data_IF_219504009209
#
_entry.id   IF_219504009209
#
_cell.length_a   1.000
_cell.length_b   1.000
_cell.length_c   1.000
_cell.angle_alpha   90.00
_cell.angle_beta   90.00
_cell.angle_gamma   90.00
#
_symmetry.space_group_name_H-M   'P 1'
#
loop_
_entity.id
_entity.type
_entity.pdbx_description
1 polymer ?
#
# COMPACT_ATOMS: atom_id res chain seq x y z
N UNK A 1 20.42 -4.77 -10.84
CA UNK A 1 20.18 -4.77 -9.42
C UNK A 1 19.46 -3.92 -8.99
N UNK A 2 18.75 -4.05 -8.05
CA UNK A 2 17.33 -3.37 -7.29
C UNK A 2 18.01 -2.31 -6.65
N UNK A 3 17.35 -0.94 -6.48
CA UNK A 3 17.93 -0.09 -6.20
C UNK A 3 17.52 0.09 -5.03
N UNK A 4 18.59 -0.22 -4.34
CA UNK A 4 18.13 0.10 -2.62
C UNK A 4 17.71 1.06 -2.10
N UNK A 5 16.68 1.38 -2.34
CA UNK A 5 15.98 2.77 -1.65
C UNK A 5 16.10 2.77 -0.16
N UNK A 6 16.54 4.35 0.32
CA UNK A 6 16.60 4.64 1.64
C UNK A 6 15.94 3.92 2.56
N UNK A 7 15.26 4.13 2.30
CA UNK A 7 13.49 3.68 3.05
C UNK A 7 13.65 2.18 3.52
N UNK A 8 14.63 1.51 2.74
CA UNK A 8 14.24 -0.19 3.24
C UNK A 8 15.59 -0.52 3.80
N UNK A 9 15.55 -1.59 4.82
CA UNK A 9 16.50 -2.46 5.37
C UNK A 9 16.79 -3.67 5.03
N UNK A 10 17.45 -4.36 4.84
CA UNK A 10 17.46 -6.01 4.60
C UNK A 10 16.43 -6.97 5.46
N UNK A 11 16.27 -6.75 6.41
CA UNK A 11 15.93 -6.95 7.55
C UNK A 11 14.06 -6.92 7.23
N UNK A 12 13.60 -5.47 6.92
CA UNK A 12 12.49 -4.93 5.60
C UNK A 12 12.48 -6.20 5.03
N UNK A 13 13.49 -6.36 3.77
CA UNK A 13 13.14 -6.73 2.67
C UNK A 13 12.51 -8.44 2.89
N UNK A 14 13.62 -9.02 3.90
CA UNK A 14 13.23 -10.20 3.80
C UNK A 14 11.95 -10.27 4.77
N UNK A 15 11.38 -9.79 5.42
CA UNK A 15 10.00 -9.71 6.24
C UNK A 15 9.08 -9.79 5.04
N UNK A 16 9.16 -8.74 4.13
CA UNK A 16 8.49 -8.63 3.65
C UNK A 16 7.95 -9.66 2.46
N UNK A 17 8.90 -10.13 1.65
CA UNK A 17 9.36 -11.98 1.34
C UNK A 17 8.10 -12.18 2.06
N UNK A 18 8.14 -12.57 3.09
CA UNK A 18 7.21 -13.25 4.29
C UNK A 18 5.67 -12.99 3.79
N UNK A 19 5.49 -11.02 4.25
CA UNK A 19 4.29 -10.57 4.28
C UNK A 19 3.55 -10.66 2.86
N UNK A 20 4.36 -10.39 1.78
CA UNK A 20 3.78 -10.63 0.55
C UNK A 20 2.95 -11.42 0.06
N UNK A 21 3.39 -13.27 0.50
CA UNK A 21 2.77 -13.94 -0.18
C UNK A 21 1.46 -13.92 1.09
N UNK A 22 1.34 -13.17 2.29
CA UNK A 22 0.11 -13.15 2.95
C UNK A 22 -0.80 -12.22 2.53
N UNK A 23 -0.51 -10.79 1.71
CA UNK A 23 -0.90 -10.45 1.65
C UNK A 23 -1.47 -10.12 -0.29
N UNK A 24 -0.64 -11.28 -1.23
CA UNK A 24 -1.13 -11.36 -2.53
C UNK A 24 -1.91 -12.85 -2.53
N UNK A 25 -1.73 -13.68 -1.47
CA UNK A 25 -3.23 -14.50 -1.08
C UNK A 25 -4.63 -13.86 -0.39
N UNK A 26 -4.98 -12.88 0.10
CA UNK A 26 -5.66 -11.85 0.55
C UNK A 26 -6.12 -11.07 -0.65
N UNK A 27 -5.53 -10.62 -1.89
CA UNK A 27 -5.18 -9.83 -2.58
C UNK A 27 -6.92 -10.08 -3.14
N UNK A 28 -7.49 -10.60 -3.43
CA UNK A 28 -9.16 -11.01 -4.33
C UNK A 28 -9.90 -10.73 -3.45
N UNK A 29 -9.77 -10.39 -1.73
CA UNK A 29 -10.55 -10.27 -0.56
C UNK A 29 -10.53 -8.83 -0.99
N UNK A 30 -9.06 -8.27 -0.30
CA UNK A 30 -8.51 -6.75 -0.66
C UNK A 30 -9.65 -6.30 -1.48
N UNK A 31 -9.03 -6.46 -2.85
CA UNK A 31 -9.72 -6.22 -4.51
C UNK A 31 -11.48 -6.05 -3.73
N UNK A 32 -12.22 -7.51 -3.95
CA UNK A 32 -13.14 -6.96 -3.14
C UNK A 32 -13.90 -5.58 -2.47
N UNK A 33 -12.84 -5.79 -1.44
CA UNK A 33 -13.27 -4.76 -0.74
C UNK A 33 -13.16 -2.87 -0.94
N UNK A 34 -12.50 -3.09 -1.56
CA UNK A 34 -11.66 -2.01 -2.13
C UNK A 34 -12.60 -1.64 -3.32
N UNK A 35 -12.83 -2.54 -4.70
CA UNK A 35 -13.91 -2.45 -5.41
C UNK A 35 -14.69 -2.22 -5.45
N UNK A 36 -15.75 -2.43 -3.72
CA UNK A 36 -17.09 -1.99 -3.62
C UNK A 36 -16.91 -0.36 -3.25
N UNK A 37 -15.69 0.22 -2.68
CA UNK A 37 -16.04 1.07 -1.70
C UNK A 37 -14.75 2.25 -2.35
N UNK A 38 -13.84 2.13 -3.20
CA UNK A 38 -13.02 2.87 -3.75
C UNK A 38 -13.89 3.36 -5.37
N UNK A 39 -14.32 2.04 -5.79
CA UNK A 39 -15.58 2.55 -6.71
C UNK A 39 -16.63 3.88 -6.74
N UNK A 40 -16.76 3.68 -5.57
CA UNK A 40 -17.69 5.49 -5.53
C UNK A 40 -17.08 6.33 -4.91
N UNK A 41 -16.13 6.46 -4.76
CA UNK A 41 -15.38 8.06 -4.50
C UNK A 41 -14.63 8.51 -5.31
N UNK A 42 -14.24 7.38 -6.41
CA UNK A 42 -13.44 7.58 -7.28
C UNK A 42 -14.21 8.43 -8.70
N UNK A 43 -15.91 8.27 -8.39
CA UNK A 43 -17.01 8.68 -9.35
C UNK A 43 -16.54 10.02 -10.02
N UNK A 44 -15.55 11.30 -9.82
CA UNK A 44 -15.45 12.44 -9.92
C UNK A 44 -14.48 12.66 -10.80
N UNK A 45 -13.39 12.26 -11.41
CA UNK A 45 -12.58 12.41 -12.03
C UNK A 45 -11.53 11.20 -12.15
N UNK A 46 -12.32 9.76 -12.51
CA UNK A 46 -11.58 8.98 -13.00
C UNK A 46 -12.01 8.32 -14.08
N UNK A 47 -13.16 8.69 -15.05
CA UNK A 47 -13.55 8.22 -15.64
C UNK A 47 -13.18 7.14 -16.74
N UNK A 48 -12.16 7.53 -17.53
CA UNK A 48 -11.45 6.85 -18.90
C UNK A 48 -10.40 6.27 -18.70
N UNK A 49 -9.51 6.57 -18.10
CA UNK A 49 -8.24 5.95 -17.89
C UNK A 49 -7.70 5.39 -16.61
N UNK A 50 -8.53 5.04 -15.69
CA UNK A 50 -8.56 3.13 -14.99
C UNK A 50 -9.33 2.62 -15.13
N UNK A 51 -10.71 2.56 -16.14
CA UNK A 51 -11.50 1.52 -16.21
C UNK A 51 -11.00 0.76 -17.28
N UNK A 52 -9.82 1.33 -18.39
CA UNK A 52 -9.03 0.71 -18.98
C UNK A 52 -7.46 0.29 -18.71
N UNK A 53 -7.12 -0.12 -17.49
CA UNK A 53 -6.00 -0.37 -16.78
C UNK A 53 -6.31 -1.01 -15.85
N UNK A 54 -7.54 -1.11 -14.95
CA UNK A 54 -8.17 -2.36 -14.14
C UNK A 54 -7.95 -3.65 -14.42
N UNK A 55 -7.81 -4.08 -15.83
CA UNK A 55 -7.52 -5.49 -16.01
C UNK A 55 -6.19 -5.84 -16.09
N UNK A 56 -5.03 -4.76 -16.18
CA UNK A 56 -3.63 -5.04 -16.27
C UNK A 56 -2.83 -4.62 -15.07
N UNK A 57 -3.21 -3.24 -14.16
CA UNK A 57 -2.89 -2.54 -13.24
C UNK A 57 -3.35 -3.22 -11.91
N UNK A 58 -4.37 -3.59 -12.06
CA UNK A 58 -4.81 -4.77 -10.49
C UNK A 58 -3.85 -5.78 -9.95
N UNK A 59 -3.12 -5.97 -10.51
CA UNK A 59 -2.29 -7.44 -10.16
C UNK A 59 -1.86 -6.54 -9.03
N UNK A 60 -1.63 -7.61 -7.80
CA UNK A 60 -0.82 -7.22 -6.46
C UNK A 60 0.60 -7.02 -7.20
N UNK A 61 1.30 -7.44 -8.00
CA UNK A 61 2.76 -6.90 -8.26
C UNK A 61 2.64 -5.39 -8.72
N UNK A 62 1.57 -4.34 -9.16
CA UNK A 62 1.38 -3.38 -9.61
C UNK A 62 1.54 -2.48 -8.47
N UNK A 63 0.82 -2.72 -7.09
CA UNK A 63 0.44 -2.43 -5.68
C UNK A 63 1.33 -2.72 -4.72
N UNK A 64 2.40 -3.85 -5.18
CA UNK A 64 3.26 -4.16 -4.23
C UNK A 64 4.07 -3.44 -3.45
N UNK A 65 4.51 -2.33 -4.42
CA UNK A 65 4.75 -1.13 -3.78
C UNK A 65 4.64 -0.43 -2.75
N UNK A 66 3.11 -0.03 -2.83
CA UNK A 66 2.07 0.58 -1.68
C UNK A 66 2.17 -0.33 -0.79
N UNK A 67 1.71 -1.36 -0.62
CA UNK A 67 1.81 -2.65 0.72
C UNK A 67 2.80 -2.60 1.28
N UNK A 68 4.42 -2.60 0.54
CA UNK A 68 5.38 -2.67 1.12
C UNK A 68 5.81 -1.90 1.77
N UNK A 69 5.71 -0.51 0.97
CA UNK A 69 5.69 1.02 1.75
C UNK A 69 4.60 1.33 2.55
N UNK A 70 3.42 0.85 3.25
CA UNK A 70 2.51 0.96 4.16
C UNK A 70 2.98 -0.02 5.33
N UNK A 71 3.53 -1.34 4.96
CA UNK A 71 3.65 -2.44 6.17
C UNK A 71 5.31 -1.98 6.91
N UNK A 72 6.59 -1.14 5.76
CA UNK A 72 7.44 -1.14 6.73
C UNK A 72 7.34 0.32 7.40
N UNK A 73 6.48 1.64 6.68
CA UNK A 73 6.04 2.26 7.68
C UNK A 73 5.28 1.76 9.03
N UNK A 74 4.59 1.39 8.75
CA UNK A 74 4.18 0.40 10.26
C UNK A 74 5.08 -0.02 11.48
N UNK A 75 6.12 -0.73 10.79
CA UNK A 75 7.33 -1.19 11.40
C UNK A 75 7.85 -0.32 12.34
N UNK A 76 8.25 0.85 11.23
CA UNK A 76 9.54 2.08 11.70
C UNK A 76 8.41 3.02 12.58
N UNK A 77 7.15 3.57 12.24
CA UNK A 77 6.40 4.40 12.69
C UNK A 77 5.46 4.15 13.67
N UNK A 78 4.87 2.71 14.31
CA UNK A 78 4.23 2.47 14.98
C UNK A 78 4.14 2.74 16.04
N UNK A 79 5.73 3.17 16.71
CA UNK A 79 5.68 3.55 18.43
C UNK A 79 5.72 5.09 18.18
N UNK A 80 5.46 5.78 17.43
CA UNK A 80 5.25 7.17 17.43
C UNK A 80 3.62 7.19 17.12
N UNK A 81 3.26 6.88 15.97
CA UNK A 81 1.92 6.73 15.35
C UNK A 81 1.25 5.18 15.37
N UNK A 82 1.10 4.94 16.71
CA UNK A 82 0.06 3.67 16.97
C UNK A 82 -1.34 3.67 15.86
N UNK A 83 -2.06 4.73 15.79
CA UNK A 83 -2.93 4.93 14.56
C UNK A 83 -2.75 5.73 13.11
N UNK A 84 -3.30 6.17 12.12
CA UNK A 84 -2.84 6.33 10.80
C UNK A 84 -3.97 7.87 11.33
N UNK A 85 -2.99 9.22 11.19
CA UNK A 85 -3.25 10.37 11.39
C UNK A 85 -2.70 11.13 10.37
N UNK A 86 -3.29 12.62 10.71
CA UNK A 86 -2.84 13.83 9.69
C UNK A 86 -1.33 13.85 9.21
N UNK A 87 -0.47 14.01 10.49
CA UNK A 87 0.83 14.42 10.45
C UNK A 87 1.83 13.05 9.84
N UNK A 88 1.53 11.14 10.56
CA UNK A 88 1.44 10.20 9.16
C UNK A 88 1.34 10.20 8.07
N UNK A 89 0.21 10.71 7.80
CA UNK A 89 -0.30 10.76 6.09
C UNK A 89 0.40 12.02 5.41
N UNK A 90 0.74 13.06 5.97
CA UNK A 90 1.56 14.19 5.49
C UNK A 90 3.31 13.56 5.27
N UNK A 91 3.63 12.78 6.25
CA UNK A 91 5.04 12.67 6.33
C UNK A 91 5.08 11.41 5.07
N UNK A 92 4.37 10.57 4.75
CA UNK A 92 4.21 9.34 4.03
C UNK A 92 4.02 9.83 2.70
N UNK A 93 3.04 10.60 2.50
CA UNK A 93 3.01 11.58 1.29
C UNK A 93 4.15 12.21 0.43
N UNK A 94 5.40 12.59 1.64
CA UNK A 94 6.69 13.17 1.21
C UNK A 94 7.70 12.03 0.79
N UNK A 95 7.34 10.71 1.82
CA UNK A 95 8.56 9.42 1.65
C UNK A 95 8.10 8.65 0.56
N UNK A 96 6.83 8.46 0.00
CA UNK A 96 6.91 7.98 -1.03
C UNK A 96 7.22 8.08 -2.41
N UNK A 97 7.91 7.13 -3.27
CA UNK A 97 8.61 7.73 -4.56
C UNK A 97 7.57 7.21 -5.28
N UNK A 98 6.41 6.84 -5.39
CA UNK A 98 5.84 6.54 -5.96
C UNK A 98 4.23 7.73 -6.57
N UNK A 99 3.15 7.00 -6.90
CA UNK A 99 1.56 8.13 -6.69
C UNK A 99 1.14 8.16 -5.38
N UNK A 100 1.68 8.32 -4.47
CA UNK A 100 1.00 8.70 -3.10
C UNK A 100 -0.32 8.74 -3.49
N UNK A 101 -0.87 9.70 -4.34
CA UNK A 101 -2.48 9.84 -4.09
C UNK A 101 -3.65 9.00 -4.34
N UNK A 102 -2.88 8.03 -5.40
CA UNK A 102 -3.37 6.66 -6.27
C UNK A 102 -2.95 5.73 -5.30
N UNK A 103 -2.23 5.84 -4.75
CA UNK A 103 -1.77 4.78 -3.66
C UNK A 103 -1.89 4.43 -1.98
N UNK A 104 -2.18 5.59 -1.67
CA UNK A 104 -3.08 6.10 -0.46
C UNK A 104 -3.35 5.19 0.54
N UNK A 105 -4.75 4.64 -0.48
CA UNK A 105 -5.77 3.92 0.31
C UNK A 105 -5.09 2.24 0.21
N UNK A 106 -4.30 1.98 -0.65
CA UNK A 106 -3.14 0.60 0.31
C UNK A 106 -2.08 1.11 0.88
N UNK A 107 -1.60 1.85 1.01
CA UNK A 107 -0.67 2.60 1.95
C UNK A 107 -1.42 2.29 3.57
N UNK A 108 -2.27 2.78 3.45
CA UNK A 108 -3.08 2.94 4.90
C UNK A 108 -3.45 1.63 4.99
N UNK A 109 -4.07 0.59 4.28
CA UNK A 109 -4.59 -1.03 4.49
C UNK A 109 -3.23 -1.09 5.11
N UNK A 110 -2.30 -1.80 4.67
CA UNK A 110 -1.05 -2.04 4.68
C UNK A 110 -0.44 -1.30 6.02
N UNK A 111 -0.43 -0.21 6.13
CA UNK A 111 -0.13 0.38 7.85
C UNK A 111 -1.08 -0.33 8.64
N UNK A 112 -2.35 -0.68 8.92
CA UNK A 112 -3.60 -1.63 9.67
C UNK A 112 -3.19 -2.42 9.56
N UNK A 113 -2.57 -2.99 8.81
CA UNK A 113 -1.77 -4.89 8.76
C UNK A 113 -1.44 -4.83 10.11
N UNK A 114 -2.00 -5.66 11.11
CA UNK A 114 -1.53 -6.11 12.19
C UNK A 114 -1.35 -7.71 12.23
N UNK A 115 -0.29 -8.34 11.70
CA UNK A 115 0.34 -9.78 12.02
C UNK A 115 -0.12 -10.23 13.81
N UNK A 116 -1.75 -11.02 13.76
CA UNK A 116 -1.47 -11.31 14.68
C UNK A 116 -0.95 -12.42 14.99
N UNK A 117 -0.09 -12.47 16.62
CA UNK A 117 0.98 -13.18 16.53
C UNK A 117 0.61 -14.60 16.99
#
# INVERSE_FOLDING_TARGET
>A
MAAKSDFYTDDDLSTWERIKKAFANDWEQTKSDFGSDTARDMDQDVDDTVKQMAGSADSFENREQAFRFGYTAQTRYQSDYPAWNDDLDTRLRSEYPGDYEADRAYIRHAYGYRTSK
#
